data_IF_878392901705
#
_entry.id   IF_878392901705
#
_cell.length_a   1.000
_cell.length_b   1.000
_cell.length_c   1.000
_cell.angle_alpha   90.00
_cell.angle_beta   90.00
_cell.angle_gamma   90.00
#
_symmetry.space_group_name_H-M   'P 1'
#
loop_
_entity.id
_entity.type
_entity.pdbx_description
1 polymer ?
#
# COMPACT_ATOMS: atom_id res chain seq x y z
N UNK A 1 17.53 94.68 -10.66
CA UNK A 1 18.65 95.31 -9.55
C UNK A 1 18.07 93.41 -8.82
N UNK A 2 19.28 93.14 -8.11
CA UNK A 2 19.74 92.61 -6.86
C UNK A 2 18.46 91.09 -6.15
N UNK A 3 18.77 89.82 -7.04
CA UNK A 3 19.57 88.65 -6.00
C UNK A 3 18.41 87.79 -5.60
N UNK A 4 18.64 86.40 -5.54
CA UNK A 4 18.80 85.28 -4.67
C UNK A 4 18.77 83.65 -5.32
N UNK A 5 19.80 83.13 -4.54
CA UNK A 5 19.80 81.58 -5.13
C UNK A 5 18.53 80.48 -4.32
N UNK A 6 18.11 79.50 -4.89
CA UNK A 6 18.50 77.84 -4.91
C UNK A 6 17.37 77.64 -3.73
N UNK A 7 17.13 76.30 -3.79
CA UNK A 7 15.78 75.74 -3.66
C UNK A 7 15.49 75.26 -2.61
N UNK A 8 14.20 74.41 -2.81
CA UNK A 8 13.40 73.20 -1.64
C UNK A 8 12.35 72.64 -2.03
N UNK A 9 11.83 71.48 -2.86
CA UNK A 9 11.59 69.91 -2.28
C UNK A 9 10.73 69.92 -1.19
N UNK A 10 9.62 69.35 -1.43
CA UNK A 10 8.41 68.66 -0.63
C UNK A 10 7.00 69.16 -1.19
N UNK A 11 5.91 68.47 -1.59
CA UNK A 11 5.58 66.99 -1.13
C UNK A 11 5.01 66.69 -3.05
N UNK A 12 5.98 65.15 -2.92
CA UNK A 12 4.65 64.36 -3.21
C UNK A 12 4.72 63.33 -2.67
N UNK A 13 3.55 63.21 -1.70
CA UNK A 13 2.81 62.69 -0.75
C UNK A 13 2.81 61.23 -1.68
N UNK A 14 4.07 60.19 -1.89
CA UNK A 14 3.50 58.78 -2.19
C UNK A 14 2.80 58.08 -1.17
N UNK A 15 1.58 57.76 -1.24
CA UNK A 15 0.80 56.63 -0.20
C UNK A 15 1.54 55.32 -0.55
N UNK A 16 2.48 55.02 -0.06
CA UNK A 16 2.96 53.86 0.50
C UNK A 16 2.24 53.06 0.90
N UNK A 17 1.46 52.40 0.21
CA UNK A 17 0.69 50.91 0.61
C UNK A 17 1.18 50.38 0.65
N UNK A 18 1.86 49.91 2.24
CA UNK A 18 2.39 48.89 2.95
C UNK A 18 1.49 48.04 2.23
N UNK A 19 1.86 46.80 1.43
CA UNK A 19 1.29 45.83 1.41
C UNK A 19 2.07 45.02 2.68
N UNK A 20 1.54 44.93 3.97
CA UNK A 20 1.75 44.32 5.07
C UNK A 20 1.04 42.69 4.56
N UNK A 21 2.10 41.89 4.83
CA UNK A 21 1.50 40.41 5.16
C UNK A 21 0.43 40.60 5.39
N UNK A 22 -0.60 39.70 5.15
CA UNK A 22 -2.11 39.89 5.51
C UNK A 22 -1.37 38.53 6.88
N UNK A 23 -1.02 38.35 7.57
CA UNK A 23 -1.01 37.53 8.71
C UNK A 23 -2.97 37.02 8.58
N UNK A 24 -2.33 35.73 8.29
CA UNK A 24 -3.51 34.64 8.38
C UNK A 24 -3.85 34.23 9.56
N UNK A 25 -4.94 35.08 10.10
CA UNK A 25 -5.45 35.12 11.53
C UNK A 25 -6.02 33.87 11.18
N UNK A 26 -5.64 32.62 12.70
CA UNK A 26 -6.54 31.15 12.80
C UNK A 26 -8.25 31.01 12.37
N UNK A 27 -8.31 30.42 11.22
CA UNK A 27 -10.07 30.02 11.04
C UNK A 27 -10.23 29.16 12.19
N UNK A 28 -11.09 29.68 12.66
CA UNK A 28 -11.44 28.96 14.24
C UNK A 28 -12.81 28.47 13.63
N UNK A 29 -13.62 27.09 13.41
CA UNK A 29 -14.30 26.55 13.09
C UNK A 29 -15.31 26.23 14.91
N UNK A 30 -16.61 26.72 14.60
CA UNK A 30 -17.02 26.87 16.33
C UNK A 30 -17.73 25.36 16.45
N UNK A 31 -17.74 24.99 17.43
CA UNK A 31 -18.77 23.59 18.19
C UNK A 31 -19.25 23.70 18.81
N UNK A 32 -20.67 24.60 19.12
CA UNK A 32 -21.63 24.82 20.14
C UNK A 32 -20.84 26.17 21.03
N UNK A 33 -20.34 25.74 22.61
CA UNK A 33 -20.03 26.61 23.26
C UNK A 33 -18.24 27.40 22.94
N UNK A 34 -17.75 25.77 22.22
CA UNK A 34 -15.78 25.79 21.88
C UNK A 34 -15.67 25.91 20.49
N UNK A 35 -14.68 25.74 20.08
CA UNK A 35 -13.88 25.81 18.77
C UNK A 35 -12.69 25.26 18.51
N UNK A 36 -12.75 25.06 17.08
CA UNK A 36 -11.21 24.15 16.78
C UNK A 36 -10.28 24.75 15.94
N UNK A 37 -9.30 25.13 15.56
CA UNK A 37 -8.30 25.43 14.37
C UNK A 37 -8.49 24.48 13.06
N UNK A 38 -9.60 25.13 12.26
CA UNK A 38 -9.15 24.68 10.41
C UNK A 38 -7.97 24.17 10.43
N UNK A 39 -6.67 24.85 10.63
CA UNK A 39 -5.49 24.26 10.21
C UNK A 39 -4.66 24.41 11.53
N UNK A 40 -3.23 23.93 11.71
CA UNK A 40 -2.68 23.73 12.94
C UNK A 40 -1.69 25.37 12.93
N UNK A 41 -2.00 26.07 14.19
CA UNK A 41 -1.49 27.81 14.19
C UNK A 41 -0.20 27.87 14.10
N UNK A 42 0.33 28.78 13.56
CA UNK A 42 2.22 28.97 12.87
C UNK A 42 2.82 28.64 13.99
N UNK A 43 2.55 28.16 14.82
CA UNK A 43 4.03 28.00 15.95
C UNK A 43 3.86 26.46 16.05
N UNK A 44 2.71 25.69 15.93
CA UNK A 44 2.34 24.57 15.99
C UNK A 44 2.95 23.78 14.65
N UNK A 45 2.23 24.37 13.55
CA UNK A 45 2.83 23.58 12.29
C UNK A 45 4.44 24.00 11.94
N UNK A 46 5.17 23.33 12.81
CA UNK A 46 6.43 22.99 12.60
C UNK A 46 6.97 21.80 12.98
N UNK A 47 8.46 21.74 12.60
CA UNK A 47 8.96 19.85 13.11
C UNK A 47 8.23 18.99 12.76
N UNK A 48 7.52 18.13 13.69
CA UNK A 48 6.81 16.81 12.94
C UNK A 48 5.46 17.11 12.82
N UNK A 49 4.50 18.31 13.39
CA UNK A 49 3.37 18.87 12.56
C UNK A 49 3.42 18.67 11.19
N UNK A 50 4.61 19.62 10.91
CA UNK A 50 4.95 20.10 9.32
C UNK A 50 5.19 18.66 8.34
N UNK A 51 5.98 17.74 9.11
CA UNK A 51 6.50 16.44 8.47
C UNK A 51 4.78 15.65 8.21
N UNK A 52 3.97 15.82 9.36
CA UNK A 52 2.99 14.90 8.59
C UNK A 52 2.27 15.30 7.77
N UNK A 53 1.82 16.72 7.93
CA UNK A 53 1.04 17.41 7.02
C UNK A 53 1.59 17.32 5.39
N UNK A 54 2.94 17.16 5.68
CA UNK A 54 3.35 17.21 3.86
C UNK A 54 3.69 15.73 3.64
N UNK A 55 3.70 14.95 4.20
CA UNK A 55 3.88 13.30 4.00
C UNK A 55 3.09 12.81 3.18
N UNK A 56 4.06 12.38 1.60
CA UNK A 56 3.47 11.08 0.34
C UNK A 56 2.73 10.42 1.10
N UNK A 57 1.53 10.16 0.66
CA UNK A 57 0.38 9.07 0.93
C UNK A 57 0.28 8.39 -0.07
N UNK A 58 0.30 6.85 0.19
CA UNK A 58 0.22 5.37 -0.72
C UNK A 58 -0.81 5.70 -1.21
N UNK A 59 -1.83 6.51 -2.06
CA UNK A 59 -3.37 6.59 -2.24
C UNK A 59 -2.83 6.09 -3.98
N UNK A 60 -4.16 4.90 -4.44
CA UNK A 60 -4.52 4.82 -5.76
C UNK A 60 -5.29 5.79 -6.19
N UNK A 61 -6.12 6.53 -5.41
CA UNK A 61 -7.32 7.47 -5.49
C UNK A 61 -6.96 8.49 -4.20
N UNK A 62 -7.31 9.93 -4.81
CA UNK A 62 -7.33 10.67 -3.84
C UNK A 62 -8.55 11.21 -4.08
N UNK A 63 -9.70 10.82 -3.51
CA UNK A 63 -11.11 11.07 -3.53
C UNK A 63 -11.41 11.59 -2.33
N UNK A 64 -10.72 12.57 -1.53
CA UNK A 64 -11.26 13.62 -0.48
C UNK A 64 -12.21 13.12 0.90
N UNK A 65 -12.01 11.60 1.16
CA UNK A 65 -12.50 10.50 1.98
C UNK A 65 -11.88 10.85 3.03
N UNK A 66 -12.12 10.89 4.29
CA UNK A 66 -11.19 10.74 5.42
C UNK A 66 -10.48 9.17 5.75
N UNK A 67 -9.03 9.43 5.49
CA UNK A 67 -8.30 8.35 5.44
C UNK A 67 -8.04 7.46 6.97
N UNK A 68 -8.49 6.26 7.06
CA UNK A 68 -8.20 5.34 8.16
C UNK A 68 -6.80 5.66 8.93
N UNK A 69 -6.87 5.93 9.94
CA UNK A 69 -5.63 5.88 10.45
C UNK A 69 -5.82 4.78 12.13
N UNK A 70 -4.48 4.03 12.61
CA UNK A 70 -4.37 2.85 13.67
C UNK A 70 -5.58 1.50 13.29
N UNK A 71 -5.37 1.45 11.86
CA UNK A 71 -5.80 0.29 11.01
C UNK A 71 -4.47 -0.79 11.24
N UNK A 72 -4.61 -1.69 11.34
CA UNK A 72 -3.26 -3.19 10.89
C UNK A 72 -2.58 -3.36 9.38
N UNK A 73 -3.86 -2.16 8.28
CA UNK A 73 -3.01 -2.38 7.06
C UNK A 73 -2.75 -0.47 6.77
N UNK A 74 -2.71 0.20 8.18
CA UNK A 74 -1.82 1.66 8.09
C UNK A 74 -0.85 1.83 7.19
N UNK A 75 -0.01 0.89 7.44
CA UNK A 75 1.32 0.81 6.82
C UNK A 75 0.93 0.82 5.19
N UNK A 76 -0.12 0.70 4.41
CA UNK A 76 -0.53 0.66 3.04
C UNK A 76 -0.45 2.31 2.59
N UNK A 77 -1.07 3.18 3.58
CA UNK A 77 -0.70 4.32 3.20
C UNK A 77 0.64 5.10 3.28
N UNK A 78 1.34 4.90 4.36
CA UNK A 78 2.28 5.49 4.91
C UNK A 78 3.69 5.07 4.40
N UNK A 79 3.84 3.91 4.02
CA UNK A 79 4.88 3.27 3.29
C UNK A 79 5.41 2.57 1.71
N UNK A 80 6.45 2.65 1.16
CA UNK A 80 6.39 2.81 0.03
C UNK A 80 6.00 1.29 -0.54
N UNK A 81 6.47 0.31 0.39
CA UNK A 81 5.59 -1.16 0.16
C UNK A 81 5.28 -1.23 1.70
N UNK A 82 4.36 -1.70 2.24
CA UNK A 82 3.75 -2.09 3.72
C UNK A 82 4.57 -3.33 3.75
N UNK A 83 4.54 -3.79 5.28
CA UNK A 83 5.23 -5.25 5.19
C UNK A 83 4.10 -5.43 6.46
N UNK A 84 4.32 -6.78 6.91
CA UNK A 84 3.53 -7.47 7.75
C UNK A 84 2.33 -6.89 7.95
N UNK A 85 1.54 -7.25 6.91
CA UNK A 85 -0.20 -7.33 6.86
C UNK A 85 -0.67 -8.29 7.39
N UNK A 86 -0.78 -8.50 8.72
CA UNK A 86 -0.92 -10.00 9.47
C UNK A 86 -3.10 -9.33 9.24
N UNK A 87 -3.30 -10.17 8.32
CA UNK A 87 -4.89 -10.50 8.25
C UNK A 87 -4.91 -11.76 9.13
N UNK A 88 -4.55 -12.87 9.28
CA UNK A 88 -4.78 -14.35 9.85
C UNK A 88 -5.82 -14.52 8.79
N UNK A 89 -6.29 -16.07 8.45
CA UNK A 89 -4.49 -16.67 8.83
C UNK A 89 -3.48 -15.89 8.37
N UNK A 90 -3.51 -15.32 7.01
CA UNK A 90 -1.99 -15.15 6.46
C UNK A 90 -1.80 -13.54 6.56
N UNK A 91 -0.48 -13.52 6.61
CA UNK A 91 0.39 -12.82 6.42
C UNK A 91 0.59 -12.35 5.06
N UNK A 92 0.72 -11.14 5.11
CA UNK A 92 1.12 -10.43 3.39
C UNK A 92 1.35 -9.75 3.19
N UNK A 93 2.85 -9.64 2.39
CA UNK A 93 3.79 -8.53 2.68
C UNK A 93 4.12 -8.10 0.80
N UNK A 94 3.74 -6.90 0.46
CA UNK A 94 3.96 -6.68 -0.73
C UNK A 94 5.63 -6.07 -1.05
N UNK A 95 6.18 -6.12 -1.84
CA UNK A 95 7.27 -6.20 -2.15
C UNK A 95 7.44 -5.51 -4.07
N UNK A 96 9.17 -5.24 -4.04
CA UNK A 96 9.31 -4.74 -5.52
C UNK A 96 9.84 -6.53 -6.17
N UNK A 97 9.56 -7.53 -5.48
CA UNK A 97 9.47 -8.82 -6.10
C UNK A 97 7.96 -9.58 -6.06
N UNK A 98 7.13 -8.54 -5.46
CA UNK A 98 5.53 -9.41 -5.68
C UNK A 98 5.19 -9.30 -4.10
N UNK A 99 3.83 -10.31 -4.09
CA UNK A 99 3.33 -10.32 -2.58
C UNK A 99 3.72 -11.84 -2.17
N UNK A 100 4.31 -11.55 -0.71
CA UNK A 100 4.72 -12.79 -0.22
C UNK A 100 3.25 -12.92 0.37
N UNK A 101 3.11 -13.78 0.13
CA UNK A 101 2.12 -14.73 1.42
C UNK A 101 2.42 -15.93 2.28
N UNK A 102 2.08 -15.62 3.40
CA UNK A 102 2.72 -16.63 4.41
C UNK A 102 1.46 -16.73 5.22
N UNK A 103 1.81 -18.59 4.99
CA UNK A 103 0.63 -18.68 6.34
C UNK A 103 1.36 -19.82 7.10
N UNK A 104 1.02 -19.03 8.42
CA UNK A 104 2.01 -19.55 9.44
C UNK A 104 1.33 -20.83 9.79
N UNK A 105 2.01 -22.24 10.39
CA UNK A 105 1.47 -22.85 11.89
C UNK A 105 1.88 -22.58 12.38
N UNK A 106 2.65 -22.74 12.81
CA UNK A 106 3.81 -22.93 13.91
C UNK A 106 4.28 -21.77 14.80
N UNK A 107 4.38 -21.64 15.94
CA UNK A 107 5.42 -20.88 17.19
C UNK A 107 6.66 -20.97 16.71
N UNK A 108 7.88 -19.66 17.07
CA UNK A 108 8.99 -20.04 17.31
C UNK A 108 9.53 -20.30 18.41
N UNK A 109 10.27 -20.89 18.60
CA UNK A 109 10.43 -22.13 19.80
C UNK A 109 10.96 -20.92 21.49
N UNK A 110 11.41 -19.29 20.65
CA UNK A 110 11.76 -18.07 21.66
C UNK A 110 10.12 -17.76 21.88
N UNK A 111 8.85 -17.62 21.23
CA UNK A 111 7.98 -17.20 21.21
C UNK A 111 7.45 -16.03 21.23
N UNK A 112 8.39 -15.59 20.47
CA UNK A 112 8.41 -14.07 20.07
C UNK A 112 8.22 -13.61 18.65
N UNK A 113 7.17 -14.81 18.46
CA UNK A 113 6.38 -14.86 16.97
C UNK A 113 6.19 -16.07 16.46
N UNK A 114 4.88 -16.05 15.27
CA UNK A 114 4.84 -17.55 14.17
C UNK A 114 6.16 -17.80 13.34
N UNK A 115 6.33 -18.84 12.83
CA UNK A 115 7.25 -19.45 11.77
C UNK A 115 6.58 -18.36 10.67
N UNK A 116 7.32 -17.60 10.01
CA UNK A 116 7.44 -17.02 8.43
C UNK A 116 8.58 -17.65 7.29
N UNK A 117 8.86 -18.60 7.10
CA UNK A 117 10.06 -19.16 6.38
C UNK A 117 9.86 -19.83 4.73
N UNK A 118 8.59 -20.07 4.79
CA UNK A 118 7.98 -20.70 3.51
C UNK A 118 6.58 -19.75 2.67
N UNK A 119 7.26 -18.81 1.66
CA UNK A 119 6.27 -17.89 1.69
C UNK A 119 5.72 -18.18 -0.21
N UNK A 120 4.16 -18.31 -0.33
CA UNK A 120 3.54 -17.97 -1.66
C UNK A 120 3.81 -16.88 -2.06
N UNK A 121 4.57 -17.00 -3.02
CA UNK A 121 4.96 -15.28 -3.78
C UNK A 121 4.27 -15.63 -5.16
N UNK A 122 3.43 -14.47 -5.19
CA UNK A 122 2.19 -13.98 -6.12
C UNK A 122 3.23 -13.08 -6.70
N UNK A 123 3.62 -12.92 -8.10
CA UNK A 123 3.89 -11.69 -8.68
C UNK A 123 3.39 -11.90 -10.77
N UNK A 124 4.22 -11.91 -11.02
CA UNK A 124 3.91 -12.21 -12.92
C UNK A 124 5.60 -12.18 -13.67
N UNK A 125 5.17 -12.60 -15.07
CA UNK A 125 6.34 -12.22 -15.96
C UNK A 125 6.60 -11.25 -15.87
N UNK A 126 8.23 -10.48 -16.10
CA UNK A 126 8.93 -9.44 -16.04
C UNK A 126 8.08 -8.28 -15.09
N UNK A 127 7.36 -8.63 -14.10
CA UNK A 127 6.62 -7.51 -13.00
C UNK A 127 7.17 -6.77 -12.43
N UNK A 128 8.17 -6.09 -12.22
CA UNK A 128 8.56 -5.56 -11.02
C UNK A 128 7.61 -3.97 -10.14
N UNK A 129 7.12 -4.30 -9.27
CA UNK A 129 5.66 -3.54 -8.71
C UNK A 129 6.89 -2.30 -8.49
N UNK A 130 6.37 -0.87 -8.24
CA UNK A 130 7.13 0.58 -7.89
C UNK A 130 6.84 0.69 -6.00
N UNK A 131 5.53 0.42 -6.06
CA UNK A 131 4.98 0.33 -4.81
C UNK A 131 3.94 -0.24 -4.27
N UNK A 132 3.53 -0.40 -3.24
CA UNK A 132 2.38 -0.68 -2.69
C UNK A 132 1.24 0.54 -2.46
N UNK A 133 0.33 0.80 -3.24
CA UNK A 133 -0.79 1.61 -2.64
C UNK A 133 -2.14 1.56 -2.15
N UNK A 134 -2.81 1.77 -0.93
CA UNK A 134 -4.10 1.78 -0.49
C UNK A 134 -5.35 2.51 -1.76
N UNK A 135 -6.49 1.20 -1.96
CA UNK A 135 -6.71 1.49 -3.01
C UNK A 135 -8.56 1.49 -3.06
N UNK A 136 -8.78 0.89 -1.59
CA UNK A 136 -10.30 0.99 -1.00
C UNK A 136 -10.19 0.42 0.36
N UNK A 137 -11.40 0.65 1.03
CA UNK A 137 -10.90 -0.27 2.87
C UNK A 137 -12.91 -0.56 3.36
N UNK A 138 -13.02 -0.94 3.72
CA UNK A 138 -14.69 -1.53 4.70
C UNK A 138 -13.48 -1.61 6.31
N UNK A 139 -14.34 -1.91 7.08
CA UNK A 139 -14.30 -2.22 8.67
C UNK A 139 -13.01 -3.11 8.69
N UNK A 140 -13.23 -3.94 7.91
CA UNK A 140 -12.30 -5.12 7.87
C UNK A 140 -11.45 -5.78 6.92
N UNK A 141 -11.94 -5.45 5.44
CA UNK A 141 -11.16 -6.03 4.74
C UNK A 141 -10.28 -4.28 4.11
N UNK A 142 -8.81 -4.35 3.11
CA UNK A 142 -8.40 -3.16 2.36
C UNK A 142 -8.25 -4.25 1.41
N UNK A 143 -8.59 -3.37 0.38
CA UNK A 143 -7.77 -3.71 -1.29
C UNK A 143 -6.53 -2.44 -1.60
N UNK A 144 -5.41 -2.94 -2.22
CA UNK A 144 -4.56 -2.59 -2.46
C UNK A 144 -3.60 -2.60 -3.53
N UNK A 145 -2.89 -1.64 -4.43
CA UNK A 145 -2.63 -2.17 -5.74
C UNK A 145 -0.82 -1.91 -5.21
N UNK A 146 -0.30 -3.16 -6.13
CA UNK A 146 1.15 -3.76 -6.09
C UNK A 146 1.25 -3.14 -7.70
N UNK A 147 1.86 -1.53 -7.98
CA UNK A 147 1.96 -1.15 -9.34
C UNK A 147 2.87 -1.12 -9.88
N UNK A 148 3.60 -1.84 -11.07
CA UNK A 148 4.20 -1.28 -11.88
C UNK A 148 4.26 0.10 -12.96
N UNK A 149 3.24 0.27 -13.95
CA UNK A 149 2.97 1.36 -14.35
C UNK A 149 1.51 1.24 -14.55
N UNK A 150 0.42 2.40 -14.73
CA UNK A 150 -1.13 2.15 -14.86
C UNK A 150 -1.27 1.08 -15.55
N UNK A 151 -0.99 0.60 -16.72
CA UNK A 151 -1.53 -0.57 -17.24
C UNK A 151 -0.86 -1.97 -16.33
N UNK A 152 -0.09 -2.01 -15.67
CA UNK A 152 0.69 -3.26 -15.08
C UNK A 152 0.72 -2.86 -14.02
N UNK A 153 -0.18 -3.63 -13.46
CA UNK A 153 -0.92 -4.01 -11.79
C UNK A 153 -1.66 -4.57 -11.28
N UNK A 154 -1.34 -5.10 -10.45
CA UNK A 154 -2.14 -6.45 -9.08
C UNK A 154 -3.03 -5.45 -8.30
N UNK A 155 -4.07 -5.67 -8.42
CA UNK A 155 -4.76 -5.38 -7.05
C UNK A 155 -5.33 -6.45 -6.22
N UNK A 156 -4.96 -6.48 -4.89
CA UNK A 156 -5.17 -7.34 -3.88
C UNK A 156 -6.09 -6.82 -2.76
N UNK A 157 -6.84 -8.18 -2.65
CA UNK A 157 -8.51 -8.07 -1.82
C UNK A 157 -8.18 -8.71 -0.25
N UNK A 158 -7.84 -8.26 1.04
CA UNK A 158 -7.30 -9.02 2.15
C UNK A 158 -8.32 -8.74 3.07
N UNK A 159 -8.94 -9.17 4.05
CA UNK A 159 -9.27 -8.95 5.39
C UNK A 159 -8.83 -9.40 6.32
N UNK A 160 -9.28 -9.02 7.45
CA UNK A 160 -8.91 -10.07 8.64
C UNK A 160 -10.15 -11.14 9.12
N UNK A 161 -9.28 -12.32 9.51
CA UNK A 161 -9.91 -13.68 9.22
C UNK A 161 -10.24 -14.62 8.21
N UNK A 162 -10.03 -13.73 6.93
CA UNK A 162 -10.63 -14.39 5.66
C UNK A 162 -9.03 -15.25 5.19
N UNK A 163 -9.13 -16.51 4.75
CA UNK A 163 -8.76 -17.38 4.43
C UNK A 163 -8.80 -17.30 2.40
N UNK A 164 -8.65 -16.05 2.44
CA UNK A 164 -8.36 -15.91 0.68
C UNK A 164 -7.63 -14.35 0.92
N UNK A 165 -7.56 -14.84 -0.62
CA UNK A 165 -6.59 -13.26 -1.18
C UNK A 165 -6.78 -13.02 -2.37
N UNK A 166 -7.59 -12.12 -2.72
CA UNK A 166 -8.29 -12.00 -3.93
C UNK A 166 -7.36 -11.15 -4.72
N UNK A 167 -7.26 -11.36 -6.22
CA UNK A 167 -5.95 -10.74 -6.46
C UNK A 167 -6.83 -10.38 -8.64
N UNK A 168 -6.47 -9.26 -9.08
CA UNK A 168 -6.90 -8.54 -9.78
C UNK A 168 -5.72 -8.80 -10.36
N UNK A 169 -5.77 -8.96 -11.81
CA UNK A 169 -4.29 -8.67 -12.81
C UNK A 169 -4.59 -7.90 -14.21
N UNK A 170 -4.08 -6.84 -14.09
CA UNK A 170 -4.15 -5.68 -15.15
C UNK A 170 -2.62 -5.57 -15.76
N UNK A 171 -2.61 -6.35 -17.53
CA UNK A 171 -1.55 -6.51 -17.48
C UNK A 171 -0.31 -6.99 -17.49
N UNK A 172 -0.52 -7.85 -16.62
CA UNK A 172 0.25 -8.99 -15.67
C UNK A 172 0.09 -10.39 -16.15
N UNK A 173 1.04 -10.99 -16.48
CA UNK A 173 0.69 -12.27 -16.79
C UNK A 173 0.99 -13.44 -14.97
N UNK A 174 0.38 -14.01 -14.64
CA UNK A 174 0.03 -14.23 -13.39
C UNK A 174 1.69 -15.34 -13.22
N UNK A 175 1.92 -15.52 -12.11
CA UNK A 175 3.37 -16.60 -11.86
C UNK A 175 3.11 -16.64 -10.09
N UNK A 176 3.29 -17.79 -9.82
CA UNK A 176 3.41 -17.89 -8.50
C UNK A 176 5.08 -19.05 -8.41
N UNK A 177 5.14 -18.42 -7.23
CA UNK A 177 6.95 -19.21 -6.71
C UNK A 177 6.90 -19.55 -5.43
N UNK A 178 7.00 -20.89 -5.31
CA UNK A 178 7.71 -21.42 -4.29
C UNK A 178 8.61 -21.30 -3.48
N UNK A 179 9.05 -20.47 -2.79
CA UNK A 179 10.43 -20.63 -2.42
C UNK A 179 10.72 -20.40 -0.92
N UNK A 180 11.53 -21.30 -0.51
CA UNK A 180 11.62 -21.01 1.07
C UNK A 180 12.17 -19.31 1.51
N UNK A 181 12.31 -18.74 2.55
CA UNK A 181 12.73 -17.73 2.97
C UNK A 181 14.18 -16.90 2.53
N UNK A 182 14.76 -17.87 1.94
CA UNK A 182 16.22 -17.71 1.48
C UNK A 182 16.21 -17.44 -0.34
N UNK A 183 15.09 -17.48 -0.80
CA UNK A 183 14.43 -17.56 -1.85
C UNK A 183 15.05 -18.80 -2.56
N UNK A 184 14.96 -20.39 -2.20
CA UNK A 184 15.48 -21.19 -2.91
C UNK A 184 13.76 -22.04 -3.08
N UNK A 185 13.62 -22.37 -4.03
CA UNK A 185 12.75 -23.11 -4.69
C UNK A 185 12.27 -24.53 -3.89
N UNK A 186 11.39 -24.41 -3.34
CA UNK A 186 10.57 -25.07 -2.41
C UNK A 186 10.31 -26.58 -3.67
N UNK A 187 10.05 -28.12 -3.66
CA UNK A 187 9.19 -28.93 -4.26
C UNK A 187 7.92 -28.95 -3.83
N UNK A 188 6.82 -28.93 -4.52
CA UNK A 188 5.47 -28.69 -4.75
C UNK A 188 4.79 -30.26 -4.93
N UNK A 189 3.68 -30.49 -4.52
CA UNK A 189 3.02 -31.75 -5.18
C UNK A 189 1.47 -30.94 -5.48
N UNK A 190 1.05 -31.50 -6.34
CA UNK A 190 -0.10 -31.00 -7.25
C UNK A 190 -1.74 -31.64 -6.67
N UNK A 191 -2.74 -31.05 -6.95
CA UNK A 191 -4.07 -31.50 -6.89
C UNK A 191 -5.57 -31.10 -7.24
N UNK A 192 -5.91 -32.20 -7.61
CA UNK A 192 -7.62 -31.45 -8.23
C UNK A 192 -8.55 -31.01 -6.99
N UNK A 193 -9.81 -30.83 -7.23
CA UNK A 193 -10.44 -30.38 -6.61
C UNK A 193 -11.23 -31.81 -5.78
N UNK A 194 -10.75 -32.49 -6.11
CA UNK A 194 -11.49 -34.12 -5.35
C UNK A 194 -10.10 -34.54 -4.50
N UNK A 195 -9.21 -34.17 -4.57
CA UNK A 195 -7.59 -34.44 -3.67
C UNK A 195 -7.35 -35.01 -4.33
N UNK A 196 -7.20 -35.94 -5.15
CA UNK A 196 -6.33 -36.54 -6.30
C UNK A 196 -5.18 -36.02 -6.41
N UNK A 197 -3.90 -36.75 -7.15
CA UNK A 197 -2.91 -36.24 -7.26
C UNK A 197 -3.39 -35.73 -9.00
N UNK A 198 -2.66 -34.70 -9.12
CA UNK A 198 -2.15 -34.01 -10.26
C UNK A 198 -1.21 -33.64 -10.68
N UNK A 199 -0.79 -34.05 -12.21
CA UNK A 199 0.46 -33.17 -12.76
C UNK A 199 0.33 -32.50 -13.89
N UNK A 200 1.18 -30.97 -13.70
CA UNK A 200 1.29 -29.89 -14.44
C UNK A 200 2.10 -30.27 -15.96
N UNK A 201 1.20 -29.53 -16.95
CA UNK A 201 0.14 -28.88 -16.82
C UNK A 201 -1.32 -29.54 -16.75
N UNK A 202 -2.29 -28.63 -16.19
CA UNK A 202 -3.54 -28.90 -16.05
C UNK A 202 -4.31 -27.45 -16.37
N UNK A 203 -5.77 -28.23 -17.58
CA UNK A 203 -6.29 -26.77 -17.41
C UNK A 203 -7.94 -26.85 -16.74
N UNK A 204 -8.43 -25.79 -16.31
CA UNK A 204 -9.15 -26.22 -15.66
C UNK A 204 -10.17 -24.65 -15.16
N UNK A 205 -10.36 -24.17 -13.99
CA UNK A 205 -10.81 -23.17 -12.86
C UNK A 205 -9.99 -23.37 -11.32
N UNK A 206 -9.63 -24.15 -11.42
CA UNK A 206 -8.86 -24.60 -9.90
C UNK A 206 -7.46 -25.67 -10.05
N UNK A 207 -6.36 -25.29 -9.37
CA UNK A 207 -5.55 -26.75 -8.84
C UNK A 207 -5.35 -26.37 -7.56
N UNK A 208 -4.50 -27.29 -6.83
CA UNK A 208 -4.19 -27.28 -5.29
C UNK A 208 -2.81 -27.90 -5.38
N UNK A 209 -2.41 -26.78 -4.41
CA UNK A 209 -0.78 -26.87 -4.15
C UNK A 209 -0.64 -27.51 -2.67
N UNK A 210 0.21 -28.51 -3.00
CA UNK A 210 0.73 -28.63 -1.14
C UNK A 210 2.53 -28.54 -1.14
N UNK A 211 2.93 -27.68 -0.87
CA UNK A 211 4.85 -27.19 -0.42
C UNK A 211 4.96 -27.19 0.69
N UNK A 212 5.86 -27.02 1.58
CA UNK A 212 6.32 -27.29 2.85
C UNK A 212 5.33 -27.44 3.77
N UNK A 213 4.55 -28.68 3.89
CA UNK A 213 3.57 -29.01 4.87
C UNK A 213 2.10 -27.99 4.80
N UNK A 214 2.04 -27.17 3.63
CA UNK A 214 0.85 -26.33 3.66
C UNK A 214 0.47 -26.16 2.26
N UNK A 215 -0.85 -26.42 2.37
CA UNK A 215 -2.06 -26.59 1.46
C UNK A 215 -2.64 -25.42 1.01
N UNK A 216 -2.81 -25.01 -0.56
CA UNK A 216 -3.35 -23.98 -0.64
C UNK A 216 -4.43 -24.30 -2.16
N UNK A 217 -5.65 -23.80 -1.94
CA UNK A 217 -6.16 -23.95 -3.57
C UNK A 217 -6.35 -22.62 -4.36
N UNK A 218 -5.77 -22.74 -5.64
CA UNK A 218 -5.74 -21.64 -6.91
C UNK A 218 -6.53 -22.07 -7.43
N UNK A 219 -7.63 -20.69 -7.29
CA UNK A 219 -8.75 -20.51 -8.28
C UNK A 219 -8.38 -19.61 -9.48
N UNK A 220 -9.12 -19.88 -10.41
CA UNK A 220 -8.67 -18.90 -12.11
C UNK A 220 -10.03 -19.03 -12.98
N UNK A 221 -10.36 -18.43 -13.89
CA UNK A 221 -11.44 -18.13 -14.63
C UNK A 221 -11.15 -19.53 -15.31
N UNK A 222 -12.43 -20.19 -15.90
CA UNK A 222 -12.75 -21.62 -16.49
C UNK A 222 -11.36 -21.99 -17.61
N UNK A 223 -11.36 -22.89 -17.57
CA UNK A 223 -9.81 -23.22 -19.10
C UNK A 223 -8.85 -22.69 -19.05
N UNK A 224 -8.54 -21.92 -17.93
CA UNK A 224 -7.29 -21.60 -17.47
C UNK A 224 -5.86 -22.59 -17.11
N UNK A 225 -5.19 -22.37 -17.59
CA UNK A 225 -4.00 -23.49 -18.25
C UNK A 225 -2.78 -23.36 -16.99
N UNK A 226 -2.75 -23.77 -16.04
CA UNK A 226 -1.60 -24.17 -14.98
C UNK A 226 -0.72 -24.95 -15.20
N UNK A 227 0.86 -23.98 -15.26
CA UNK A 227 2.09 -24.80 -16.14
C UNK A 227 2.84 -24.89 -15.33
N UNK A 228 4.23 -25.93 -14.38
CA UNK A 228 5.12 -25.44 -13.98
C UNK A 228 6.18 -25.40 -14.87
N UNK A 229 7.13 -23.85 -14.62
CA UNK A 229 8.23 -23.69 -15.61
C UNK A 229 9.15 -23.19 -14.49
N UNK A 230 10.50 -23.81 -14.56
CA UNK A 230 11.49 -23.54 -13.39
C UNK A 230 11.90 -23.27 -12.17
N UNK A 231 10.23 -23.76 -11.76
CA UNK A 231 10.49 -23.65 -10.28
C UNK A 231 9.14 -22.95 -9.76
N UNK A 232 8.32 -21.86 -10.95
CA UNK A 232 7.11 -21.04 -10.82
C UNK A 232 6.21 -21.99 -11.46
N UNK A 233 4.70 -21.35 -11.34
CA UNK A 233 3.33 -22.12 -11.52
C UNK A 233 2.95 -21.29 -12.67
#
# INVERSE_FOLDING_TARGET
MKALHLPQALLLSIACFCALPLSHAQDVLPVGKGSYASFPPPDAAKGKAAEMNNRPLFLVNADERPIPTNKWWTQLVVSRFAKELWAYPFRVDPSEKGLALYYPQEWKREGNGPVCDLPLTVTGKDFRPADSRAKDWSDWLVSFRLGETPDRFIDVTIGEGMPYVWLEYRGVQPVLRLPDDKGTPVAATFFDRAGRSATLPVSGDCVGITYGNRSYGIFAPDGTRFAAENGAI
#
